data_IF_301647308119
#
_entry.id   IF_301647308119
#
_cell.length_a   1.000
_cell.length_b   1.000
_cell.length_c   1.000
_cell.angle_alpha   90.00
_cell.angle_beta   90.00
_cell.angle_gamma   90.00
#
_symmetry.space_group_name_H-M   'P 1'
#
loop_
_entity.id
_entity.type
_entity.pdbx_description
1 polymer ?
#
# COMPACT_ATOMS: atom_id res chain seq x y z
N UNK A 1 -35.69 -23.01 14.12
CA UNK A 1 -34.68 -22.36 15.31
C UNK A 1 -33.43 -22.59 15.12
N UNK A 2 -33.05 -21.30 15.36
CA UNK A 2 -31.61 -21.32 15.83
C UNK A 2 -30.93 -22.17 16.59
N UNK A 3 -30.52 -23.11 16.62
CA UNK A 3 -28.68 -22.78 15.72
C UNK A 3 -28.81 -24.23 14.67
N UNK A 4 -29.89 -24.37 14.45
CA UNK A 4 -30.07 -25.63 13.71
C UNK A 4 -30.66 -25.12 11.65
N UNK A 5 -30.93 -24.57 11.63
CA UNK A 5 -31.10 -23.40 10.69
C UNK A 5 -30.90 -21.57 10.59
N UNK A 6 -29.74 -21.34 9.95
CA UNK A 6 -29.18 -19.96 10.13
C UNK A 6 -29.91 -19.10 8.79
N UNK A 7 -30.83 -18.33 9.52
CA UNK A 7 -31.44 -17.26 8.34
C UNK A 7 -30.78 -16.33 7.43
N UNK A 8 -30.95 -16.08 6.74
CA UNK A 8 -29.80 -15.29 5.50
C UNK A 8 -30.01 -14.16 5.92
N UNK A 9 -28.17 -13.60 6.36
CA UNK A 9 -28.40 -12.14 6.70
C UNK A 9 -28.36 -11.52 4.99
N UNK A 10 -28.31 -10.13 5.59
CA UNK A 10 -28.84 -8.59 4.34
C UNK A 10 -27.32 -8.99 4.06
N UNK A 11 -27.31 -8.78 2.60
CA UNK A 11 -26.40 -8.55 1.20
C UNK A 11 -25.48 -7.17 2.43
N UNK A 12 -25.49 -6.07 2.18
CA UNK A 12 -25.14 -5.33 3.51
C UNK A 12 -24.31 -5.27 4.42
N UNK A 13 -24.75 -6.57 5.12
CA UNK A 13 -24.45 -7.24 6.55
C UNK A 13 -23.05 -6.47 6.41
N UNK A 14 -22.12 -6.45 8.04
CA UNK A 14 -21.22 -6.09 8.19
C UNK A 14 -20.38 -6.75 9.38
N UNK A 15 -20.33 -8.14 8.46
CA UNK A 15 -19.43 -9.52 9.16
C UNK A 15 -18.17 -8.80 9.53
N UNK A 16 -17.03 -10.12 9.79
CA UNK A 16 -15.38 -9.83 9.33
C UNK A 16 -15.12 -9.57 8.32
N UNK A 17 -14.27 -8.83 8.82
CA UNK A 17 -13.59 -7.73 7.26
C UNK A 17 -12.57 -9.10 6.71
N UNK A 18 -12.49 -8.99 5.35
CA UNK A 18 -11.29 -10.18 5.18
C UNK A 18 -11.03 -8.69 3.71
N UNK A 19 -9.44 -9.18 2.99
CA UNK A 19 -8.82 -8.78 2.30
C UNK A 19 -8.51 -9.20 1.34
N UNK A 20 -8.58 -8.50 -0.14
CA UNK A 20 -8.35 -9.38 -1.26
C UNK A 20 -6.62 -8.40 -1.58
N UNK A 21 -5.97 -9.84 -1.27
CA UNK A 21 -4.51 -9.46 -1.55
C UNK A 21 -4.31 -9.08 -2.86
N UNK A 22 -4.34 -9.74 -3.95
CA UNK A 22 -4.18 -9.20 -5.62
C UNK A 22 -4.71 -7.55 -5.60
N UNK A 23 -5.34 -7.14 -4.79
CA UNK A 23 -5.95 -5.20 -4.76
C UNK A 23 -5.55 -4.65 -3.84
N UNK A 24 -5.35 -5.22 -2.76
CA UNK A 24 -4.39 -4.54 -1.84
C UNK A 24 -2.94 -4.15 -1.95
N UNK A 25 -2.82 -2.63 -2.15
CA UNK A 25 -1.94 -1.80 -2.50
C UNK A 25 -0.98 -1.25 -1.35
N UNK A 26 -1.09 -1.59 -0.39
CA UNK A 26 -0.88 -1.13 0.96
C UNK A 26 -0.59 0.70 1.14
N UNK A 27 -1.52 1.42 0.62
CA UNK A 27 -1.45 2.80 0.67
C UNK A 27 -1.32 3.24 1.84
N UNK A 28 -2.30 2.50 2.85
CA UNK A 28 -2.22 3.54 4.24
C UNK A 28 -3.90 4.26 4.66
N UNK A 29 -4.63 4.01 3.32
CA UNK A 29 -5.54 5.40 3.63
C UNK A 29 -6.56 4.42 4.69
N UNK A 30 -6.35 2.97 5.05
CA UNK A 30 -7.65 2.27 6.04
C UNK A 30 -6.82 2.79 7.68
N UNK A 31 -5.73 2.91 7.44
CA UNK A 31 -5.33 2.90 8.98
C UNK A 31 -5.64 4.40 9.57
N UNK A 32 -5.37 4.86 8.36
CA UNK A 32 -5.60 6.66 8.52
C UNK A 32 -7.20 7.06 9.36
N UNK A 33 -7.98 6.31 8.32
CA UNK A 33 -9.66 6.54 8.60
C UNK A 33 -10.15 5.40 9.83
N UNK A 34 -9.20 4.76 9.92
CA UNK A 34 -9.66 3.67 11.19
C UNK A 34 -9.78 4.62 12.73
N UNK A 35 -10.99 4.42 13.58
CA UNK A 35 -11.50 5.57 14.87
C UNK A 35 -10.38 4.46 15.60
N UNK A 36 -10.58 3.77 16.05
CA UNK A 36 -9.65 2.66 16.86
C UNK A 36 -7.98 2.45 16.70
N UNK A 37 -8.27 2.91 15.96
CA UNK A 37 -6.24 2.22 15.22
C UNK A 37 -6.58 0.79 15.59
N UNK A 38 -7.45 0.01 14.96
CA UNK A 38 -7.59 -1.76 14.51
C UNK A 38 -6.76 -1.73 13.08
N UNK A 39 -6.18 -0.61 12.75
CA UNK A 39 -5.66 -0.72 11.35
C UNK A 39 -4.31 -0.20 11.45
N UNK A 40 -3.32 -0.61 11.24
CA UNK A 40 -1.83 -0.40 11.22
C UNK A 40 -0.93 -0.68 10.07
N UNK A 41 -0.20 0.27 9.67
CA UNK A 41 0.83 0.01 8.70
C UNK A 41 2.12 -0.02 9.29
N UNK A 42 2.64 -1.22 9.66
CA UNK A 42 4.51 -1.56 9.67
C UNK A 42 5.06 -1.73 8.44
N UNK A 43 6.19 -1.17 8.93
CA UNK A 43 7.38 -0.86 7.91
C UNK A 43 8.48 -1.40 8.43
N UNK A 44 8.42 -3.02 7.90
CA UNK A 44 9.27 -3.66 7.79
C UNK A 44 11.12 -3.27 6.54
N UNK A 45 12.22 -2.78 7.60
CA UNK A 45 12.91 -2.37 7.12
C UNK A 45 14.09 -3.57 6.35
N UNK A 46 14.09 -5.15 7.17
CA UNK A 46 14.78 -6.17 7.21
C UNK A 46 14.27 -7.00 5.80
N UNK A 47 13.28 -7.36 5.62
CA UNK A 47 12.11 -7.99 4.45
C UNK A 47 12.27 -6.88 3.22
N UNK A 48 12.13 -5.43 3.66
CA UNK A 48 11.57 -4.53 2.20
C UNK A 48 10.41 -5.10 2.18
N UNK A 49 9.47 -4.90 3.25
CA UNK A 49 7.95 -4.88 2.62
C UNK A 49 7.12 -4.21 3.80
N UNK A 50 5.92 -3.20 3.45
CA UNK A 50 4.83 -2.57 3.90
C UNK A 50 4.27 -4.16 4.50
N UNK A 51 3.63 -4.11 5.52
CA UNK A 51 2.97 -5.06 6.13
C UNK A 51 1.51 -4.00 6.57
N UNK A 52 0.24 -4.25 5.83
CA UNK A 52 -0.57 -3.74 6.41
C UNK A 52 -1.71 -4.89 7.36
N UNK A 53 -1.94 -4.47 8.62
CA UNK A 53 -1.96 -5.53 9.69
C UNK A 53 -4.04 -5.02 9.94
N UNK A 54 -4.74 -6.09 9.87
CA UNK A 54 -5.93 -5.70 10.70
C UNK A 54 -6.36 -6.56 11.88
N UNK A 55 -6.49 -5.79 13.42
CA UNK A 55 -6.80 -6.81 14.64
C UNK A 55 -7.86 -6.34 14.47
N UNK A 56 -8.53 -7.21 14.58
CA UNK A 56 -10.15 -8.26 14.62
C UNK A 56 -10.62 -7.50 16.30
N UNK A 57 -9.38 -7.69 16.82
CA UNK A 57 -10.18 -7.45 18.64
C UNK A 57 -10.15 -6.16 18.79
N UNK A 58 -9.22 -5.28 17.69
CA UNK A 58 -9.56 -3.89 17.95
C UNK A 58 -10.60 -3.23 17.28
N UNK A 59 -11.48 -4.03 16.41
CA UNK A 59 -12.45 -3.38 15.64
C UNK A 59 -13.48 -3.34 15.77
N UNK A 60 -14.39 -1.77 15.27
CA UNK A 60 -15.82 -2.19 15.66
C UNK A 60 -16.52 -1.98 14.73
N UNK A 61 -16.36 -2.91 13.38
CA UNK A 61 -17.06 -3.01 11.79
C UNK A 61 -17.74 -1.73 11.51
N UNK A 62 -16.99 -0.14 11.72
CA UNK A 62 -17.85 0.79 11.45
C UNK A 62 -17.83 0.32 10.04
N UNK A 63 -17.14 -0.27 8.89
CA UNK A 63 -17.10 -0.12 7.98
C UNK A 63 -16.14 1.13 7.12
N UNK A 64 -15.70 1.92 7.72
CA UNK A 64 -14.96 3.37 7.32
C UNK A 64 -13.61 2.73 6.58
N UNK A 65 -13.28 2.04 7.02
CA UNK A 65 -11.97 1.25 5.57
C UNK A 65 -12.56 0.29 4.55
N UNK A 66 -13.87 -0.08 4.64
CA UNK A 66 -14.13 -0.55 3.49
C UNK A 66 -14.39 0.73 2.42
N UNK A 67 -14.89 1.45 2.75
CA UNK A 67 -15.54 3.52 2.16
C UNK A 67 -14.63 3.93 1.39
N UNK A 68 -12.73 3.85 2.31
CA UNK A 68 -12.03 4.62 2.16
C UNK A 68 -10.74 4.04 1.21
N UNK A 69 -10.99 2.51 1.09
CA UNK A 69 -10.00 1.90 0.14
C UNK A 69 -10.30 1.95 -1.35
N UNK A 70 -9.21 2.67 -1.94
CA UNK A 70 -9.01 2.90 -3.48
C UNK A 70 -9.56 2.23 -4.16
N UNK A 71 -9.22 0.76 -3.69
CA UNK A 71 -9.12 -0.23 -4.51
C UNK A 71 -10.28 -1.60 -4.27
N UNK A 72 -10.77 -1.08 -3.47
CA UNK A 72 -11.75 -2.07 -2.99
C UNK A 72 -11.26 -3.50 -2.44
N UNK A 73 -10.45 -3.04 -2.16
CA UNK A 73 -9.56 -4.24 -1.63
C UNK A 73 -9.90 -4.97 -0.52
N UNK A 74 -10.56 -4.23 0.41
CA UNK A 74 -11.00 -4.75 2.08
C UNK A 74 -12.55 -4.95 1.60
N UNK A 75 -13.46 -5.83 2.29
CA UNK A 75 -14.67 -6.05 2.72
C UNK A 75 -15.45 -6.82 3.82
N UNK A 76 -16.57 -6.58 4.10
CA UNK A 76 -17.25 -7.45 4.78
C UNK A 76 -17.74 -8.71 4.10
N UNK A 77 -17.51 -9.49 5.46
CA UNK A 77 -18.34 -11.07 5.53
C UNK A 77 -19.57 -10.99 5.82
N UNK A 78 -20.35 -12.31 5.22
CA UNK A 78 -21.72 -12.79 5.69
C UNK A 78 -21.06 -13.36 7.36
N UNK A 79 -20.19 -13.77 7.48
CA UNK A 79 -19.51 -14.33 9.26
C UNK A 79 -20.07 -13.50 10.06
N UNK A 80 -20.92 -13.85 10.98
CA UNK A 80 -20.93 -13.29 12.35
C UNK A 80 -20.64 -14.46 13.39
N UNK A 81 -20.62 -15.33 13.79
CA UNK A 81 -20.10 -16.07 14.35
C UNK A 81 -18.30 -16.32 14.79
N UNK A 82 -17.73 -15.52 15.65
CA UNK A 82 -16.66 -14.82 15.95
C UNK A 82 -16.12 -15.49 17.16
N UNK A 83 -17.07 -16.53 17.68
CA UNK A 83 -16.21 -16.38 19.47
C UNK A 83 -15.10 -17.38 19.12
N UNK A 84 -14.37 -17.46 20.24
CA UNK A 84 -13.21 -18.11 20.59
C UNK A 84 -12.49 -18.07 21.88
N UNK A 85 -12.45 -19.37 22.38
CA UNK A 85 -11.23 -19.28 23.75
C UNK A 85 -10.46 -18.58 23.88
N UNK A 86 -9.44 -18.24 22.50
CA UNK A 86 -7.91 -17.62 22.99
C UNK A 86 -8.30 -16.23 22.26
N UNK A 87 -7.45 -15.53 22.94
CA UNK A 87 -7.57 -13.77 22.15
C UNK A 87 -6.33 -14.93 21.04
N UNK A 88 -7.15 -13.28 19.50
CA UNK A 88 -6.73 -13.35 18.70
C UNK A 88 -6.86 -14.79 17.87
N UNK A 89 -6.26 -14.55 16.06
CA UNK A 89 -6.73 -15.44 15.38
C UNK A 89 -7.59 -14.83 14.53
N UNK A 90 -8.21 -13.93 14.21
CA UNK A 90 -8.83 -13.38 13.22
C UNK A 90 -8.26 -12.00 12.70
N UNK A 91 -6.70 -11.88 13.13
CA UNK A 91 -5.83 -11.05 12.79
C UNK A 91 -5.68 -11.65 11.13
N UNK A 92 -5.68 -10.40 10.29
CA UNK A 92 -5.39 -10.41 8.64
C UNK A 92 -4.44 -9.63 8.38
N UNK A 93 -3.10 -10.24 7.38
CA UNK A 93 -1.93 -8.90 7.30
C UNK A 93 -1.86 -9.67 5.34
N UNK A 94 -1.40 -8.12 5.07
CA UNK A 94 -1.12 -8.23 3.67
C UNK A 94 0.18 -7.46 3.61
N UNK A 95 1.19 -8.35 3.35
CA UNK A 95 2.70 -7.56 2.91
C UNK A 95 2.60 -7.24 1.55
N UNK A 96 3.39 -6.07 0.99
CA UNK A 96 3.50 -5.84 -0.19
C UNK A 96 4.88 -5.02 -0.18
N UNK A 97 5.75 -5.32 -1.11
CA UNK A 97 7.15 -4.91 -1.70
C UNK A 97 7.41 -3.42 -1.82
N UNK A 98 8.82 -3.17 -0.99
CA UNK A 98 8.92 -1.66 -0.62
C UNK A 98 9.87 -1.59 -2.09
N UNK A 99 9.52 0.02 -2.41
CA UNK A 99 10.42 0.99 -3.13
C UNK A 99 11.39 1.77 -2.48
N UNK A 100 12.78 1.61 -2.72
CA UNK A 100 13.60 2.68 -1.67
C UNK A 100 14.15 3.90 -3.00
N UNK A 101 14.31 4.85 -2.53
CA UNK A 101 14.84 5.96 -3.29
C UNK A 101 16.24 5.42 -3.33
N UNK A 102 16.59 5.48 -4.66
CA UNK A 102 17.88 5.72 -5.40
C UNK A 102 19.23 6.37 -4.53
N UNK A 103 18.31 8.09 -4.43
CA UNK A 103 19.40 8.99 -3.88
C UNK A 103 19.59 9.17 -2.81
N UNK A 104 18.90 8.65 -1.63
CA UNK A 104 18.64 9.23 0.03
C UNK A 104 18.90 7.44 0.46
N UNK A 105 18.38 6.56 -0.30
CA UNK A 105 18.17 5.13 0.26
C UNK A 105 16.43 4.92 1.14
N UNK A 106 16.03 5.60 1.92
CA UNK A 106 14.59 6.00 2.53
C UNK A 106 14.11 5.01 1.59
N UNK A 107 12.83 4.20 1.87
CA UNK A 107 11.61 3.55 1.45
C UNK A 107 10.36 4.21 1.53
N UNK A 108 9.87 4.69 0.49
CA UNK A 108 8.51 6.23 0.01
C UNK A 108 7.14 5.09 -0.28
N UNK A 109 7.36 4.22 -0.95
CA UNK A 109 6.08 3.71 -1.52
C UNK A 109 6.05 2.25 -1.80
N UNK A 110 5.25 1.24 -1.90
CA UNK A 110 5.07 0.05 -2.11
C UNK A 110 4.94 0.03 -3.92
N UNK A 111 5.81 -0.95 -4.48
CA UNK A 111 5.40 -1.36 -5.92
C UNK A 111 3.77 -1.10 -6.21
N UNK A 112 3.03 -1.68 -5.63
CA UNK A 112 2.05 -2.20 -6.22
C UNK A 112 0.77 -0.49 -6.08
N UNK A 113 1.19 0.15 -5.13
CA UNK A 113 1.13 1.65 -4.81
C UNK A 113 1.10 2.40 -6.57
N UNK A 114 2.65 2.44 -6.69
CA UNK A 114 3.42 2.63 -7.85
C UNK A 114 2.36 2.69 -9.11
N UNK A 115 2.66 1.45 -9.66
CA UNK A 115 1.32 0.99 -10.67
C UNK A 115 0.38 1.23 -10.53
N UNK A 116 -0.53 1.36 -8.97
CA UNK A 116 -1.92 1.34 -9.07
C UNK A 116 -1.96 3.27 -9.56
N UNK A 117 -1.23 4.44 -9.28
CA UNK A 117 -1.15 5.71 -9.72
C UNK A 117 -1.07 5.73 -10.83
N UNK A 118 0.08 5.04 -11.21
CA UNK A 118 0.48 4.94 -12.95
C UNK A 118 -0.33 4.14 -14.02
N UNK A 119 -1.36 3.27 -13.91
CA UNK A 119 -2.53 2.61 -14.31
C UNK A 119 -3.64 3.74 -14.47
N UNK A 120 -3.75 4.95 -13.14
CA UNK A 120 -4.69 5.67 -12.75
C UNK A 120 -4.46 6.98 -14.18
N UNK A 121 -3.70 7.35 -14.03
CA UNK A 121 -2.74 8.08 -14.87
C UNK A 121 -2.72 7.78 -16.64
N UNK A 122 -2.68 7.13 -16.99
CA UNK A 122 -2.29 6.42 -17.75
C UNK A 122 -0.87 7.02 -18.99
N UNK A 123 -1.10 7.60 -19.97
CA UNK A 123 0.02 8.25 -20.57
C UNK A 123 0.88 9.07 -19.83
N UNK A 124 0.29 9.59 -19.02
CA UNK A 124 1.37 10.94 -17.98
C UNK A 124 2.35 10.04 -17.29
N UNK A 125 2.20 8.96 -16.78
CA UNK A 125 3.16 8.12 -16.48
C UNK A 125 4.34 8.63 -16.94
N UNK A 126 4.67 9.02 -18.35
CA UNK A 126 6.06 9.66 -18.84
C UNK A 126 6.21 10.76 -18.46
N UNK A 127 5.84 11.65 -17.57
CA UNK A 127 6.08 13.06 -17.01
C UNK A 127 6.41 12.71 -15.70
N UNK A 128 6.53 11.49 -15.63
CA UNK A 128 7.36 11.20 -14.05
C UNK A 128 8.53 10.00 -14.30
N UNK A 129 9.60 10.35 -13.91
CA UNK A 129 10.25 9.23 -14.29
C UNK A 129 10.14 8.35 -13.55
N UNK A 130 9.35 8.48 -11.65
CA UNK A 130 9.59 6.83 -11.30
C UNK A 130 8.34 6.13 -11.48
N UNK A 131 7.52 6.58 -11.83
CA UNK A 131 6.24 6.17 -12.41
C UNK A 131 6.66 5.45 -13.86
N UNK A 132 7.41 6.19 -14.51
CA UNK A 132 7.47 5.70 -15.85
C UNK A 132 8.60 4.16 -15.65
N UNK A 133 9.77 4.29 -14.60
CA UNK A 133 10.80 3.62 -14.20
C UNK A 133 10.43 2.20 -14.09
N UNK A 134 9.12 2.52 -13.02
CA UNK A 134 8.70 0.89 -12.47
C UNK A 134 7.68 0.64 -13.24
N UNK A 135 7.16 1.55 -14.13
CA UNK A 135 6.30 1.12 -14.83
C UNK A 135 7.30 -0.54 -16.21
N UNK A 136 8.04 0.14 -16.66
CA UNK A 136 8.95 0.02 -17.37
C UNK A 136 9.69 -1.24 -16.71
N UNK A 137 9.70 -1.41 -15.03
CA UNK A 137 10.38 -2.42 -14.65
C UNK A 137 9.53 -3.58 -14.90
N UNK A 138 8.05 -3.27 -14.24
CA UNK A 138 7.05 -4.34 -14.40
C UNK A 138 6.89 -5.21 -15.77
N UNK A 139 7.43 -4.04 -17.05
CA UNK A 139 7.31 -4.74 -18.38
C UNK A 139 8.72 -5.80 -18.74
N UNK A 140 9.53 -5.50 -17.91
CA UNK A 140 10.92 -6.24 -17.74
C UNK A 140 11.82 -5.37 -19.59
N UNK A 141 11.66 -3.98 -19.42
CA UNK A 141 12.08 -2.86 -20.19
C UNK A 141 12.93 -2.60 -19.40
N UNK A 142 13.26 -2.67 -18.02
CA UNK A 142 14.17 -1.79 -17.43
C UNK A 142 14.69 -2.47 -16.71
N UNK A 143 15.90 -2.64 -16.07
CA UNK A 143 16.44 -3.18 -14.89
C UNK A 143 16.65 -2.70 -13.84
N UNK A 144 16.71 -3.51 -12.97
CA UNK A 144 16.78 -2.15 -11.43
C UNK A 144 18.66 -2.60 -11.40
N UNK A 145 18.72 -1.36 -11.87
CA UNK A 145 20.45 -0.59 -11.55
C UNK A 145 20.57 -0.54 -9.72
N UNK A 146 21.22 -0.83 -9.20
CA UNK A 146 21.84 -0.67 -8.35
C UNK A 146 22.54 1.02 -8.01
N UNK A 147 21.95 1.98 -8.28
CA UNK A 147 22.99 3.11 -7.68
C UNK A 147 23.42 3.49 -6.41
N UNK A 148 25.12 3.63 -6.27
CA UNK A 148 25.45 3.65 -4.63
C UNK A 148 24.98 4.54 -4.36
N UNK A 149 24.71 4.57 -2.78
CA UNK A 149 23.99 5.48 -2.17
C UNK A 149 25.14 6.29 -1.74
N UNK A 150 24.57 7.99 -2.10
CA UNK A 150 25.57 8.93 -2.42
C UNK A 150 26.14 9.57 -3.62
N UNK A 151 25.34 11.61 -3.23
CA UNK A 151 25.27 12.18 -4.08
C UNK A 151 24.09 12.52 -4.48
N UNK A 152 23.49 13.75 -4.94
CA UNK A 152 22.29 14.37 -5.58
C UNK A 152 22.68 14.20 -6.78
N UNK A 153 21.61 13.31 -7.36
CA UNK A 153 22.06 12.92 -9.31
C UNK A 153 22.40 14.45 -9.54
N UNK A 154 22.90 14.32 -10.78
CA UNK A 154 23.33 16.02 -11.91
C UNK A 154 22.07 15.78 -12.92
N UNK A 155 22.10 16.26 -13.62
CA UNK A 155 20.42 16.43 -14.72
C UNK A 155 19.83 15.13 -15.21
N UNK A 156 21.24 14.44 -15.31
CA UNK A 156 20.77 12.30 -16.10
C UNK A 156 19.84 11.17 -15.12
N UNK A 157 20.36 11.87 -13.57
CA UNK A 157 19.71 10.71 -12.53
C UNK A 157 18.47 11.50 -12.31
N UNK A 158 17.56 12.72 -13.04
CA UNK A 158 16.00 12.45 -12.69
C UNK A 158 15.69 11.28 -13.59
N UNK A 159 16.21 10.93 -13.96
CA UNK A 159 15.74 8.84 -14.66
C UNK A 159 16.48 8.14 -13.87
N UNK A 160 15.69 8.15 -12.28
CA UNK A 160 16.24 7.34 -11.28
C UNK A 160 14.60 7.33 -10.28
N UNK A 161 14.78 5.97 -9.66
CA UNK A 161 14.15 6.01 -8.39
C UNK A 161 14.11 6.67 -7.37
N UNK A 162 13.18 7.83 -7.88
CA UNK A 162 13.59 9.04 -6.36
C UNK A 162 12.22 9.13 -5.74
N UNK A 163 12.27 9.58 -4.40
CA UNK A 163 11.16 9.59 -3.55
C UNK A 163 11.14 11.48 -4.09
N UNK A 164 9.51 11.67 -3.55
CA UNK A 164 9.21 13.42 -3.51
C UNK A 164 10.58 14.30 -3.18
N UNK A 165 10.72 14.28 -2.22
CA UNK A 165 12.19 14.98 -1.61
C UNK A 165 13.34 14.97 -2.29
N UNK A 166 13.79 13.93 -2.66
CA UNK A 166 14.86 14.14 -3.42
C UNK A 166 14.81 14.22 -5.24
N UNK A 167 14.15 13.99 -5.27
CA UNK A 167 13.19 14.55 -6.91
C UNK A 167 13.53 15.68 -7.28
N UNK A 168 12.61 16.89 -5.49
CA UNK A 168 12.13 18.12 -5.53
C UNK A 168 13.75 18.53 -5.61
N UNK A 169 14.17 18.29 -4.77
CA UNK A 169 16.00 18.75 -4.65
C UNK A 169 16.71 19.13 -6.29
N UNK A 170 16.71 17.94 -6.75
CA UNK A 170 17.21 17.43 -7.85
C UNK A 170 17.00 18.68 -8.93
N UNK A 171 15.52 18.54 -9.09
CA UNK A 171 14.99 20.22 -9.95
C UNK A 171 15.25 21.28 -9.45
N UNK A 172 15.24 21.56 -8.25
CA UNK A 172 15.57 23.12 -7.87
C UNK A 172 17.58 23.29 -8.01
N UNK A 173 18.62 22.01 -7.76
CA UNK A 173 19.82 22.14 -8.47
C UNK A 173 19.52 22.26 -9.76
N UNK A 174 19.06 21.83 -11.01
CA UNK A 174 19.19 21.94 -12.39
C UNK A 174 18.88 23.34 -12.59
N UNK A 175 17.72 23.49 -12.16
CA UNK A 175 16.91 24.92 -12.14
C UNK A 175 18.21 26.10 -11.63
N UNK A 176 18.84 25.98 -10.74
CA UNK A 176 19.39 27.24 -10.02
C UNK A 176 20.51 27.01 -9.61
N UNK A 177 21.21 26.07 -10.21
CA UNK A 177 22.66 25.64 -10.14
C UNK A 177 23.40 25.49 -8.81
N UNK A 178 22.90 25.91 -7.64
CA UNK A 178 23.79 25.21 -6.79
C UNK A 178 23.78 23.98 -5.91
#
# INVERSE_FOLDING_TARGET
KFPKVVDSVHPNFRGILKFREDRCICCGACSKVCPTDARELILDREKGVMRNVHHADRCIYCAQCVKGCPTEAIYHTPEFDLSRTERGGWDTMVEKELIYCEACGEPFATREQLLHIGRKIGDLINANPTLLLVHYQQLGLAVPESAPAGALPYRSGTMRILCPDCRRKVYMTEQWGY
#
